data_IF_129617740431
#
_entry.id   IF_129617740431
#
_cell.length_a   1.000
_cell.length_b   1.000
_cell.length_c   1.000
_cell.angle_alpha   90.00
_cell.angle_beta   90.00
_cell.angle_gamma   90.00
#
_symmetry.space_group_name_H-M   'P 1'
#
loop_
_entity.id
_entity.type
_entity.pdbx_description
1 polymer ?
#
# COMPACT_ATOMS: atom_id res chain seq x y z
N UNK A 1 -6.78 -8.98 6.80
CA UNK A 1 -6.70 -7.60 6.15
C UNK A 1 -5.59 -7.63 6.50
N UNK A 2 -5.09 -7.34 5.04
CA UNK A 2 -3.51 -6.74 4.45
C UNK A 2 -3.31 -5.70 4.42
N UNK A 3 -2.27 -5.43 5.02
CA UNK A 3 -1.65 -4.01 4.95
C UNK A 3 -0.31 -3.56 4.29
N UNK A 4 0.15 -1.95 4.01
CA UNK A 4 1.24 -2.02 3.56
C UNK A 4 0.96 -0.22 2.76
N UNK A 5 2.49 0.32 2.69
CA UNK A 5 2.40 1.18 2.78
C UNK A 5 3.10 1.83 1.32
N UNK A 6 2.91 2.69 0.59
CA UNK A 6 3.18 2.99 -1.12
C UNK A 6 4.24 4.78 -0.57
N UNK A 7 4.45 5.01 -1.20
CA UNK A 7 5.27 6.67 -1.59
C UNK A 7 4.10 6.92 -3.39
N UNK A 8 3.28 7.86 -2.96
CA UNK A 8 3.14 8.68 -4.48
C UNK A 8 3.63 9.51 -4.37
N UNK A 9 4.18 9.92 -6.13
CA UNK A 9 4.79 10.92 -6.27
C UNK A 9 4.39 11.77 -7.69
N UNK A 10 4.58 13.35 -8.06
CA UNK A 10 4.09 13.71 -8.86
C UNK A 10 4.56 13.42 -10.17
N UNK A 11 5.87 12.40 -10.32
CA UNK A 11 6.33 11.71 -11.67
C UNK A 11 5.37 10.44 -12.13
N UNK A 12 4.85 9.92 -11.26
CA UNK A 12 3.41 9.24 -11.23
C UNK A 12 4.27 7.78 -10.94
N UNK A 13 3.69 6.82 -11.68
CA UNK A 13 3.99 5.10 -11.41
C UNK A 13 5.01 4.85 -12.56
N UNK A 14 6.30 4.52 -12.24
CA UNK A 14 7.34 4.00 -12.62
C UNK A 14 7.62 2.80 -12.03
N UNK A 15 7.30 1.71 -12.48
CA UNK A 15 7.67 0.20 -11.72
C UNK A 15 8.92 -0.42 -12.30
N UNK A 16 10.23 -0.20 -12.09
CA UNK A 16 11.01 -0.74 -13.22
C UNK A 16 11.06 -2.09 -13.23
N UNK A 17 10.78 -2.58 -12.46
CA UNK A 17 10.42 -4.67 -12.42
C UNK A 17 9.44 -4.60 -12.72
N UNK A 18 8.13 -4.15 -13.27
CA UNK A 18 7.05 -4.35 -14.34
C UNK A 18 7.06 -4.10 -15.81
N UNK A 19 7.89 -2.61 -15.66
CA UNK A 19 7.54 -2.22 -17.21
C UNK A 19 9.00 -2.32 -17.76
N UNK A 20 9.53 -3.44 -17.95
CA UNK A 20 10.23 -3.99 -18.81
C UNK A 20 9.91 -3.79 -20.13
N UNK A 21 11.03 -3.13 -21.12
CA UNK A 21 10.39 -3.03 -22.32
C UNK A 21 11.69 -4.42 -23.37
N UNK A 22 11.54 -4.92 -23.99
CA UNK A 22 11.97 -6.12 -24.48
C UNK A 22 12.16 -5.78 -25.93
N UNK A 23 13.86 -5.04 -26.33
CA UNK A 23 14.57 -4.81 -27.18
C UNK A 23 16.04 -4.80 -27.61
N UNK A 24 16.25 -4.96 -29.23
CA UNK A 24 17.33 -5.56 -29.67
C UNK A 24 18.55 -4.55 -28.95
N UNK A 25 18.10 -3.68 -28.73
CA UNK A 25 19.56 -2.66 -28.62
C UNK A 25 18.75 -1.66 -27.60
N UNK A 26 19.48 -0.32 -26.36
CA UNK A 26 19.31 0.40 -26.38
C UNK A 26 18.91 1.32 -26.93
N UNK A 27 18.86 1.92 -28.63
CA UNK A 27 18.40 2.53 -29.56
C UNK A 27 16.95 1.87 -29.44
N UNK A 28 16.58 1.14 -29.93
CA UNK A 28 15.15 0.37 -30.02
C UNK A 28 14.28 0.94 -28.51
N UNK A 29 14.99 0.38 -27.71
CA UNK A 29 13.98 0.71 -26.36
C UNK A 29 13.88 1.85 -26.37
N UNK A 30 14.91 3.14 -26.60
CA UNK A 30 14.70 4.21 -26.52
C UNK A 30 13.31 4.95 -27.08
N UNK A 31 13.44 4.37 -28.56
CA UNK A 31 12.44 4.56 -29.54
C UNK A 31 11.04 4.09 -29.51
N UNK A 32 10.79 3.46 -28.61
CA UNK A 32 9.73 3.01 -27.67
C UNK A 32 8.93 3.41 -26.41
N UNK A 33 9.50 4.25 -26.10
CA UNK A 33 9.32 5.39 -25.13
C UNK A 33 10.08 4.78 -23.88
N UNK A 34 11.31 3.87 -24.04
CA UNK A 34 12.02 4.01 -22.67
C UNK A 34 12.95 5.10 -22.00
N UNK A 35 12.15 6.03 -22.00
CA UNK A 35 13.04 7.38 -21.50
C UNK A 35 12.10 8.05 -20.27
N UNK A 36 11.97 7.78 -18.96
CA UNK A 36 11.25 8.43 -17.90
C UNK A 36 12.64 9.36 -17.53
N UNK A 37 11.84 10.94 -17.42
CA UNK A 37 12.30 12.10 -16.43
C UNK A 37 11.47 11.55 -14.92
N UNK A 38 12.66 12.05 -14.64
CA UNK A 38 12.23 12.10 -13.35
C UNK A 38 12.46 12.98 -12.61
N UNK A 39 12.16 13.99 -11.91
CA UNK A 39 12.15 15.06 -11.32
C UNK A 39 12.62 14.85 -9.94
N UNK A 40 14.21 15.61 -10.09
CA UNK A 40 14.88 15.34 -8.99
C UNK A 40 14.07 15.98 -7.16
N UNK A 41 13.90 15.14 -6.46
CA UNK A 41 12.96 15.14 -5.23
C UNK A 41 12.08 15.99 -5.43
N UNK A 42 10.82 14.77 -6.43
CA UNK A 42 9.55 15.40 -6.62
C UNK A 42 8.28 15.87 -5.22
N UNK A 43 7.51 16.30 -5.36
CA UNK A 43 6.74 15.94 -4.18
C UNK A 43 6.14 14.54 -4.22
N UNK A 44 6.46 13.98 -2.80
CA UNK A 44 5.59 12.98 -2.76
C UNK A 44 5.10 12.93 -1.11
N UNK A 45 4.55 11.54 -0.91
CA UNK A 45 3.42 11.46 0.35
C UNK A 45 3.52 9.57 0.13
N UNK A 46 4.03 9.61 1.66
CA UNK A 46 3.79 8.01 1.96
C UNK A 46 2.18 8.16 2.35
N UNK A 47 1.54 6.53 2.25
CA UNK A 47 -0.06 6.37 2.20
C UNK A 47 0.07 5.38 2.85
N UNK A 48 -0.26 4.98 3.65
CA UNK A 48 -0.86 3.61 4.25
C UNK A 48 -2.35 3.02 3.92
N UNK A 49 -2.64 2.18 3.67
CA UNK A 49 -3.67 1.14 3.48
C UNK A 49 -3.90 -0.39 3.97
N UNK A 50 -5.18 -0.43 4.22
CA UNK A 50 -5.55 -1.76 4.84
C UNK A 50 -6.66 -2.20 3.48
N UNK A 51 -6.55 -3.52 2.77
CA UNK A 51 -7.59 -4.59 2.15
C UNK A 51 -7.87 -5.56 2.81
N UNK A 52 -9.53 -6.01 2.37
CA UNK A 52 -9.94 -6.50 3.05
C UNK A 52 -11.19 -7.51 2.26
N UNK A 53 -11.49 -8.28 2.36
CA UNK A 53 -12.84 -8.89 1.20
C UNK A 53 -13.84 -7.91 1.64
N UNK A 54 -14.58 -6.95 2.39
CA UNK A 54 -15.27 -5.75 2.62
C UNK A 54 -14.87 -4.79 2.39
N UNK A 55 -13.29 -4.48 1.65
CA UNK A 55 -13.25 -2.82 1.00
C UNK A 55 -12.34 -2.88 1.35
N UNK A 56 -11.48 -1.83 1.25
CA UNK A 56 -10.07 -0.95 1.58
C UNK A 56 -10.68 -0.02 2.51
N UNK A 57 -9.61 -0.01 3.36
CA UNK A 57 -9.19 0.94 4.63
C UNK A 57 -9.73 2.44 3.76
N UNK A 58 -9.93 3.39 4.24
CA UNK A 58 -9.37 4.90 4.41
C UNK A 58 -7.86 4.96 3.98
N UNK A 59 -7.15 5.89 3.14
CA UNK A 59 -6.36 6.08 3.39
C UNK A 59 -5.62 6.93 4.35
N UNK A 60 -4.62 6.47 4.53
CA UNK A 60 -3.73 6.87 6.17
C UNK A 60 -2.46 8.09 5.13
N UNK A 61 -2.31 9.48 5.37
CA UNK A 61 -1.61 10.00 4.69
C UNK A 61 -0.47 10.51 6.00
N UNK A 62 0.64 10.22 5.97
CA UNK A 62 1.87 10.86 6.41
C UNK A 62 1.96 11.88 6.67
N UNK A 63 2.00 13.28 7.67
CA UNK A 63 2.61 14.07 7.52
C UNK A 63 3.90 14.24 6.78
N UNK A 64 4.44 15.60 6.41
CA UNK A 64 5.66 15.82 5.92
C UNK A 64 6.77 15.73 6.58
N UNK A 65 7.73 15.28 6.29
CA UNK A 65 8.81 14.28 7.10
C UNK A 65 8.55 13.27 7.85
N UNK A 66 7.43 12.72 8.36
CA UNK A 66 7.26 12.14 8.90
C UNK A 66 7.63 10.66 8.08
N UNK A 67 8.51 9.81 9.19
CA UNK A 67 9.05 8.58 8.62
C UNK A 67 8.27 7.15 9.05
N UNK A 68 7.90 6.14 8.22
CA UNK A 68 7.32 5.20 8.69
C UNK A 68 8.73 4.27 9.68
N UNK A 69 8.46 4.90 11.21
CA UNK A 69 9.80 4.10 12.15
C UNK A 69 8.74 2.98 13.10
N UNK A 70 9.25 2.20 14.02
CA UNK A 70 8.93 1.44 14.84
C UNK A 70 7.57 2.35 15.52
N UNK A 71 7.81 3.31 16.34
CA UNK A 71 7.34 4.56 16.97
C UNK A 71 5.93 4.39 16.35
N UNK A 72 6.27 5.37 14.98
CA UNK A 72 4.94 5.58 14.11
C UNK A 72 3.97 4.06 13.99
N UNK A 73 4.36 2.95 13.69
CA UNK A 73 4.01 1.90 13.25
C UNK A 73 3.00 1.28 14.36
N UNK A 74 4.05 1.59 15.32
CA UNK A 74 2.79 1.10 17.20
C UNK A 74 2.10 1.69 17.44
N UNK A 75 2.28 3.14 17.76
CA UNK A 75 1.47 4.47 18.37
C UNK A 75 0.67 4.75 17.49
N UNK A 76 0.46 4.88 16.20
CA UNK A 76 -0.37 4.96 14.75
C UNK A 76 -1.03 4.03 14.24
N UNK A 77 0.09 3.50 13.10
CA UNK A 77 -0.20 2.56 12.34
C UNK A 77 -1.28 1.34 12.91
N UNK A 78 -0.95 0.72 14.09
CA UNK A 78 -1.46 0.03 14.54
C UNK A 78 -2.82 -0.25 14.93
N UNK A 79 -2.84 1.56 15.66
CA UNK A 79 -4.29 1.50 15.88
C UNK A 79 -5.12 1.88 15.35
N UNK A 80 -4.92 2.52 14.24
CA UNK A 80 -5.17 3.31 12.79
C UNK A 80 -5.98 1.66 11.84
N UNK A 81 -5.26 0.59 11.79
CA UNK A 81 -5.61 -0.69 11.12
C UNK A 81 -7.05 -1.18 11.66
N UNK A 82 -6.91 -1.61 13.22
CA UNK A 82 -7.34 -1.90 14.15
C UNK A 82 -8.56 -1.16 14.16
N UNK A 83 -8.99 0.36 14.27
CA UNK A 83 -10.05 1.30 14.31
C UNK A 83 -10.89 0.90 12.43
N UNK A 84 -10.01 0.75 11.64
CA UNK A 84 -10.65 0.33 10.00
C UNK A 84 -11.09 -0.92 9.76
N UNK A 85 -10.38 -1.66 10.53
CA UNK A 85 -10.86 -3.19 10.55
C UNK A 85 -11.68 -3.61 11.40
N UNK A 86 -11.96 -2.98 12.59
CA UNK A 86 -13.46 -3.03 13.10
C UNK A 86 -14.54 -2.51 12.60
N UNK A 87 -14.39 -1.19 11.95
CA UNK A 87 -15.14 -0.94 11.01
C UNK A 87 -15.85 -1.40 9.37
N UNK A 88 -14.90 -2.07 8.78
CA UNK A 88 -15.48 -3.09 7.90
C UNK A 88 -15.68 -4.10 8.71
N UNK A 89 -15.11 -5.04 9.12
CA UNK A 89 -15.87 -6.28 10.03
C UNK A 89 -17.51 -6.12 10.61
N UNK A 90 -17.49 -4.82 11.20
CA UNK A 90 -18.59 -4.38 11.97
C UNK A 90 -18.69 -5.17 12.99
N UNK A 91 -17.50 -4.86 13.84
CA UNK A 91 -17.17 -5.56 15.28
C UNK A 91 -17.41 -7.25 15.00
N UNK A 92 -17.19 -7.59 14.08
CA UNK A 92 -16.82 -9.47 14.26
C UNK A 92 -15.37 -9.71 14.28
N UNK A 93 -14.70 -10.65 14.56
CA UNK A 93 -13.95 -11.24 14.61
C UNK A 93 -13.07 -11.19 12.77
N UNK A 94 -11.68 -10.67 13.09
CA UNK A 94 -11.06 -10.42 11.97
C UNK A 94 -9.46 -10.89 12.01
N UNK A 95 -8.78 -11.18 11.43
CA UNK A 95 -7.26 -10.85 11.16
C UNK A 95 -6.23 -10.40 10.38
N UNK A 96 -5.63 -9.88 11.10
CA UNK A 96 -4.33 -8.99 10.49
C UNK A 96 -3.47 -10.20 9.81
N UNK A 97 -2.71 -9.65 8.74
CA UNK A 97 -1.32 -9.69 8.14
C UNK A 97 -0.74 -8.34 7.31
N UNK A 98 0.64 -8.31 8.25
CA UNK A 98 1.41 -7.28 8.21
C UNK A 98 2.43 -7.35 6.71
N UNK A 99 2.51 -6.80 6.07
CA UNK A 99 3.54 -6.97 4.97
C UNK A 99 4.88 -7.24 5.69
N UNK A 100 6.02 -8.11 5.42
CA UNK A 100 7.20 -8.18 5.86
C UNK A 100 8.17 -7.01 6.01
N UNK A 101 8.23 -5.82 6.39
CA UNK A 101 9.24 -4.44 6.63
C UNK A 101 9.51 -4.86 7.46
N UNK A 102 10.98 -4.20 7.80
CA UNK A 102 11.30 -4.15 9.33
C UNK A 102 10.83 -4.05 10.42
N UNK A 103 10.46 -2.63 10.46
CA UNK A 103 9.26 -1.98 11.07
C UNK A 103 8.41 -3.06 11.71
N UNK A 104 8.05 -3.75 11.07
CA UNK A 104 6.59 -4.68 11.33
C UNK A 104 7.14 -5.52 12.12
N UNK A 105 8.55 -6.03 12.19
CA UNK A 105 9.45 -7.66 12.79
C UNK A 105 9.39 -6.89 13.71
N UNK A 106 9.20 -5.83 14.14
CA UNK A 106 9.81 -5.36 15.47
C UNK A 106 8.95 -6.16 17.24
N UNK A 107 9.86 -6.71 17.98
CA UNK A 107 8.76 -7.23 18.74
C UNK A 107 7.68 -6.61 19.67
N UNK A 108 7.92 -5.01 19.78
CA UNK A 108 6.77 -4.26 20.37
C UNK A 108 5.67 -4.48 19.32
N UNK A 109 5.53 -4.26 18.10
CA UNK A 109 4.73 -4.43 17.19
C UNK A 109 4.05 -6.16 16.98
N UNK A 110 4.53 -6.98 16.98
CA UNK A 110 4.25 -8.69 16.98
C UNK A 110 3.22 -8.69 18.17
N UNK A 111 3.86 -7.95 19.69
CA UNK A 111 3.26 -8.00 20.76
C UNK A 111 2.03 -7.11 20.81
N UNK A 112 2.25 -6.21 20.39
CA UNK A 112 0.83 -5.18 19.85
C UNK A 112 -0.42 -6.47 19.38
N UNK A 113 0.22 -6.84 17.74
CA UNK A 113 -0.90 -7.47 16.98
C UNK A 113 -1.11 -8.82 17.80
N UNK A 114 -0.39 -9.64 18.45
CA UNK A 114 -1.07 -10.46 19.09
C UNK A 114 -2.36 -10.54 20.24
N UNK A 115 -2.20 -9.05 20.81
CA UNK A 115 -2.79 -8.41 22.01
C UNK A 115 -4.26 -8.07 21.36
N UNK A 116 -3.86 -7.98 20.55
CA UNK A 116 -5.46 -6.61 19.96
C UNK A 116 -6.19 -7.28 18.69
N UNK A 117 -5.37 -8.17 17.37
CA UNK A 117 -6.08 -8.60 16.95
C UNK A 117 -6.81 -10.34 17.01
N UNK A 118 -8.31 -10.22 16.47
CA UNK A 118 -8.89 -11.44 16.72
C UNK A 118 -7.61 -12.72 16.46
N UNK A 119 -7.62 -12.19 15.46
CA UNK A 119 -6.32 -13.43 14.73
C UNK A 119 -5.27 -12.98 13.94
N UNK A 120 -3.74 -12.72 14.33
CA UNK A 120 -2.62 -12.51 13.40
C UNK A 120 -1.82 -13.50 13.03
N UNK A 121 -1.31 -12.87 11.61
CA UNK A 121 -0.06 -13.45 11.05
C UNK A 121 1.29 -13.06 11.88
N UNK A 122 2.04 -13.58 12.18
CA UNK A 122 3.20 -13.23 13.22
C UNK A 122 4.50 -13.58 11.71
N UNK A 123 4.99 -12.59 12.03
CA UNK A 123 6.28 -12.57 10.77
C UNK A 123 6.79 -13.65 10.31
N UNK A 124 7.38 -14.61 11.56
CA UNK A 124 7.93 -15.76 11.40
C UNK A 124 7.08 -16.73 10.21
N UNK A 125 5.16 -16.61 9.78
CA UNK A 125 5.20 -17.35 8.92
C UNK A 125 4.79 -16.11 7.35
N UNK A 126 5.26 -15.00 7.71
CA UNK A 126 5.49 -14.70 6.18
C UNK A 126 6.79 -14.46 5.49
N UNK A 127 6.86 -15.18 4.70
CA UNK A 127 8.18 -15.24 4.04
C UNK A 127 8.25 -14.27 3.36
N UNK A 128 9.84 -13.90 3.54
CA UNK A 128 10.59 -12.40 3.01
C UNK A 128 10.76 -12.34 1.75
N UNK A 129 10.74 -10.73 1.32
CA UNK A 129 10.42 -10.51 0.08
C UNK A 129 9.67 -11.22 -0.53
N UNK A 130 8.48 -11.43 -0.43
CA UNK A 130 6.99 -11.71 -1.20
C UNK A 130 5.79 -11.04 -1.61
N UNK A 131 6.12 -10.25 -2.15
CA UNK A 131 5.37 -8.85 -2.43
C UNK A 131 4.11 -9.86 -3.17
N UNK A 132 4.30 -10.76 -3.66
CA UNK A 132 3.48 -11.61 -4.44
C UNK A 132 2.42 -12.06 -3.79
N UNK A 133 2.32 -12.43 -2.12
CA UNK A 133 1.46 -12.77 -0.98
C UNK A 133 1.14 -11.74 -0.54
N UNK A 134 1.07 -10.34 -1.02
CA UNK A 134 0.29 -8.86 -0.43
C UNK A 134 -0.45 -8.42 -1.67
N UNK A 135 -1.70 -8.40 -1.76
CA UNK A 135 -2.64 -8.20 -2.29
C UNK A 135 -2.68 -6.28 -2.79
N UNK A 136 -2.06 -5.63 -2.11
CA UNK A 136 -1.80 -4.38 -2.04
C UNK A 136 -0.57 -4.25 -2.81
N UNK A 137 0.61 -4.93 -3.06
CA UNK A 137 1.94 -4.86 -3.67
C UNK A 137 1.73 -5.79 -4.98
N UNK A 138 1.22 -6.97 -5.08
CA UNK A 138 1.28 -7.08 -6.49
C UNK A 138 -0.45 -6.54 -7.49
N UNK A 139 -1.22 -5.58 -6.96
CA UNK A 139 -2.32 -5.49 -7.62
C UNK A 139 -2.80 -4.18 -6.92
N UNK A 140 -3.66 -3.77 -5.57
CA UNK A 140 -4.43 -2.86 -5.46
C UNK A 140 -3.63 -1.44 -5.91
N UNK A 141 -1.77 -1.53 -5.30
CA UNK A 141 -1.33 -0.14 -5.48
C UNK A 141 -1.12 0.48 -6.95
N UNK A 142 -1.43 -0.61 -8.03
CA UNK A 142 -0.61 -0.59 -9.51
C UNK A 142 -2.19 0.28 -9.66
N UNK A 143 -3.48 -0.50 -9.55
CA UNK A 143 -4.57 -0.02 -9.84
C UNK A 143 -4.82 1.49 -9.16
N UNK A 144 -4.60 1.48 -7.76
CA UNK A 144 -5.07 3.17 -7.56
C UNK A 144 -4.00 4.06 -8.24
N UNK A 145 -2.96 3.34 -8.86
CA UNK A 145 -1.84 4.51 -9.64
C UNK A 145 -2.37 4.80 -10.54
N UNK A 146 -3.25 3.82 -11.40
CA UNK A 146 -3.51 4.38 -12.76
C UNK A 146 -4.92 5.28 -12.57
N UNK A 147 -5.40 4.99 -11.70
CA UNK A 147 -7.04 6.27 -11.02
C UNK A 147 -6.04 7.39 -10.73
N UNK A 148 -4.61 7.75 -10.73
CA UNK A 148 -4.40 8.73 -9.87
C UNK A 148 -3.78 9.84 -10.76
N UNK A 149 -4.58 11.04 -11.16
CA UNK A 149 -4.25 11.94 -12.05
C UNK A 149 -3.08 12.90 -12.04
N UNK A 150 -1.93 12.54 -12.20
CA UNK A 150 -0.70 12.87 -11.88
C UNK A 150 -0.53 14.20 -12.64
N UNK A 151 -0.71 14.48 -13.54
CA UNK A 151 -0.94 16.11 -14.13
C UNK A 151 -1.54 16.83 -13.01
N UNK A 152 -2.33 16.80 -12.23
CA UNK A 152 -2.79 17.67 -11.14
C UNK A 152 -2.02 17.95 -10.17
N UNK A 153 -1.42 17.12 -9.39
CA UNK A 153 0.17 16.88 -8.63
C UNK A 153 0.45 18.11 -8.94
N UNK A 154 0.63 19.30 -7.68
CA UNK A 154 1.42 20.15 -7.55
C UNK A 154 2.11 19.93 -6.30
N UNK A 155 1.15 19.96 -5.10
CA UNK A 155 1.35 19.72 -3.84
C UNK A 155 0.95 18.55 -3.14
N UNK A 156 1.46 18.34 -1.86
CA UNK A 156 0.86 17.18 -1.17
C UNK A 156 -0.53 16.92 -0.94
N UNK A 157 -1.08 18.16 -0.82
CA UNK A 157 -2.85 18.43 -1.05
C UNK A 157 -3.53 17.65 -2.38
N UNK A 158 -2.89 17.83 -3.11
CA UNK A 158 -3.00 17.45 -4.91
C UNK A 158 -2.81 15.48 -4.53
N UNK A 159 -1.88 15.04 -4.12
CA UNK A 159 -1.78 13.47 -3.73
C UNK A 159 -3.00 13.11 -3.26
N UNK A 160 -3.17 13.34 -1.78
CA UNK A 160 -3.87 12.85 -0.61
C UNK A 160 -5.39 13.55 -1.67
N UNK A 161 -5.74 14.43 -2.66
CA UNK A 161 -7.00 14.31 -3.22
C UNK A 161 -7.09 13.28 -4.01
N UNK A 162 -6.37 13.09 -4.90
CA UNK A 162 -6.19 12.48 -5.98
C UNK A 162 -5.85 11.39 -5.55
N UNK A 163 -5.19 10.32 -4.30
CA UNK A 163 -5.25 9.22 -3.89
C UNK A 163 -6.54 8.99 -3.38
N UNK A 164 -7.14 9.80 -3.03
CA UNK A 164 -8.85 9.26 -2.55
C UNK A 164 -9.46 9.45 -3.15
N UNK A 165 -9.73 10.03 -4.36
CA UNK A 165 -10.75 9.82 -5.06
C UNK A 165 -10.38 8.29 -6.45
N UNK A 166 -9.22 8.15 -6.30
CA UNK A 166 -8.85 6.61 -6.76
C UNK A 166 -9.07 5.47 -6.18
N UNK A 167 -9.18 5.70 -4.58
CA UNK A 167 -8.86 4.66 -3.26
C UNK A 167 -11.09 3.90 -3.76
N UNK A 168 -11.51 5.46 -4.04
CA UNK A 168 -13.19 5.37 -3.84
C UNK A 168 -13.73 4.51 -5.13
N UNK A 169 -12.73 4.64 -6.46
CA UNK A 169 -13.21 4.15 -7.51
C UNK A 169 -12.47 2.64 -7.52
N UNK A 170 -11.87 2.28 -6.58
CA UNK A 170 -11.41 0.70 -6.88
C UNK A 170 -12.78 -0.38 -6.30
N UNK A 171 -13.56 -1.28 -7.26
CA UNK A 171 -14.64 -2.03 -7.47
C UNK A 171 -14.27 -2.88 -6.28
N UNK A 172 -15.32 -3.14 -5.23
CA UNK A 172 -15.03 -4.31 -4.15
C UNK A 172 -14.94 -5.50 -5.20
N UNK A 173 -15.47 -5.93 -5.87
CA UNK A 173 -15.10 -7.15 -7.13
C UNK A 173 -13.83 -7.23 -7.04
N UNK A 174 -13.09 -6.02 -7.75
CA UNK A 174 -11.80 -6.38 -7.82
C UNK A 174 -10.99 -6.56 -6.73
N UNK A 175 -11.27 -6.36 -5.28
CA UNK A 175 -10.91 -6.46 -3.73
C UNK A 175 -11.00 -7.59 -3.74
N UNK A 176 -11.88 -8.36 -3.77
CA UNK A 176 -12.35 -9.95 -3.76
C UNK A 176 -11.68 -10.90 -4.66
N UNK A 177 -11.51 -10.18 -5.84
CA UNK A 177 -10.80 -11.33 -6.79
C UNK A 177 -9.19 -11.33 -6.40
N UNK A 178 -8.85 -10.24 -5.50
CA UNK A 178 -7.40 -10.43 -5.43
C UNK A 178 -6.95 -11.65 -4.24
N UNK A 179 -7.98 -12.31 -3.87
CA UNK A 179 -7.83 -13.37 -2.74
C UNK A 179 -7.58 -12.63 -1.49
N UNK A 180 -8.68 -11.28 -0.74
CA UNK A 180 -8.79 -11.10 0.03
C UNK A 180 -10.09 -11.72 0.99
N UNK A 181 -10.68 -12.91 0.40
CA UNK A 181 -11.70 -13.60 0.99
C UNK A 181 -11.25 -14.73 1.30
N UNK A 182 -10.31 -14.81 2.17
CA UNK A 182 -10.12 -16.36 3.67
C UNK A 182 -10.94 -15.68 4.74
N UNK A 183 -11.82 -15.63 5.05
CA UNK A 183 -12.52 -15.61 6.53
C UNK A 183 -12.19 -16.91 7.30
N UNK A 184 -11.73 -17.27 7.84
CA UNK A 184 -11.69 -18.34 9.01
C UNK A 184 -12.83 -18.17 9.74
#
# INVERSE_FOLDING_TARGET
MFSGEKIFTRNGYFNPKNDVILADSRYDANEADGYHEIEKFPVSLMVALGATWNGLTEPYFFSKNERLNGEMYNETLLPFYKEEGDRLFRHKNWGFQPDGASCHTDGRAQSWCRKHFDFFIPKEKCPPNSPELNPLDYSIWNEISRHVDNKKVKNVNDIRREVKKAVIKIDLNYVGGCGCGYSY
#
